data_IF_169695902823
#
_entry.id   IF_169695902823
#
_cell.length_a   1.000
_cell.length_b   1.000
_cell.length_c   1.000
_cell.angle_alpha   90.00
_cell.angle_beta   90.00
_cell.angle_gamma   90.00
#
_symmetry.space_group_name_H-M   'P 1'
#
loop_
_entity.id
_entity.type
_entity.pdbx_description
1 polymer ?
#
# COMPACT_ATOMS: atom_id res chain seq x y z
N UNK A 1 44.32 10.91 2.46
CA UNK A 1 43.60 10.87 1.27
C UNK A 1 42.53 10.32 1.07
N UNK A 2 41.25 11.10 1.56
CA UNK A 2 39.48 10.34 1.60
C UNK A 2 39.76 9.89 0.01
N UNK A 3 39.25 8.57 0.07
CA UNK A 3 38.30 8.09 -1.37
C UNK A 3 36.74 8.85 -1.45
N UNK A 4 36.55 9.58 -2.30
CA UNK A 4 35.35 10.66 -2.25
C UNK A 4 34.55 9.02 -3.16
N UNK A 5 33.29 8.55 -2.30
CA UNK A 5 32.26 8.09 -2.87
C UNK A 5 31.89 8.87 -3.67
N UNK A 6 31.42 8.81 -4.90
CA UNK A 6 30.66 9.80 -6.11
C UNK A 6 29.18 9.21 -6.28
N UNK A 7 28.56 9.94 -5.70
CA UNK A 7 27.12 10.00 -5.93
C UNK A 7 27.16 9.89 -7.08
N UNK A 8 26.43 8.58 -7.99
CA UNK A 8 26.11 8.44 -8.87
C UNK A 8 24.18 9.17 -8.77
N UNK A 9 23.73 10.44 -9.58
CA UNK A 9 22.25 10.49 -9.35
C UNK A 9 22.08 10.18 -10.99
N UNK A 10 21.00 9.26 -11.27
CA UNK A 10 20.64 8.96 -12.19
C UNK A 10 19.89 9.96 -13.03
N UNK A 11 19.77 10.42 -13.92
CA UNK A 11 19.38 11.06 -15.50
C UNK A 11 18.55 9.60 -16.30
N UNK A 12 17.34 8.97 -15.93
CA UNK A 12 16.51 8.35 -16.58
C UNK A 12 16.81 8.05 -17.82
N UNK A 13 17.29 9.49 -18.93
CA UNK A 13 17.35 9.25 -20.53
C UNK A 13 18.53 8.88 -20.71
N UNK A 14 19.27 8.54 -20.05
CA UNK A 14 21.10 7.82 -20.24
C UNK A 14 20.93 6.41 -20.12
N UNK A 15 20.26 5.83 -19.47
CA UNK A 15 20.43 4.94 -18.90
C UNK A 15 19.48 3.89 -20.34
N UNK A 16 18.41 4.20 -20.81
CA UNK A 16 17.61 3.84 -21.80
C UNK A 16 18.46 3.57 -22.83
N UNK A 17 19.28 5.33 -23.79
CA UNK A 17 20.18 4.54 -24.55
C UNK A 17 21.64 3.90 -24.63
N UNK A 18 21.81 3.75 -23.20
CA UNK A 18 23.06 2.40 -22.60
C UNK A 18 22.36 1.25 -22.77
N UNK A 19 21.05 1.02 -22.02
CA UNK A 19 20.83 -0.37 -22.59
C UNK A 19 20.41 -0.80 -24.00
N UNK A 20 20.28 0.04 -24.67
CA UNK A 20 20.04 0.28 -26.42
C UNK A 20 20.97 -0.15 -27.02
N UNK A 21 22.26 0.37 -26.67
CA UNK A 21 23.55 0.12 -27.00
C UNK A 21 24.13 -1.10 -26.45
N UNK A 22 24.26 -1.45 -25.57
CA UNK A 22 24.23 -2.78 -24.83
C UNK A 22 23.38 -4.12 -25.71
N UNK A 23 22.80 -4.16 -25.91
CA UNK A 23 21.30 -5.43 -26.87
C UNK A 23 22.02 -5.40 -28.26
N UNK A 24 22.56 -3.75 -28.75
CA UNK A 24 22.69 -3.91 -30.33
C UNK A 24 24.48 -4.73 -30.32
N UNK A 25 25.46 -4.18 -29.34
CA UNK A 25 26.38 -5.18 -29.33
C UNK A 25 26.35 -6.64 -28.68
N UNK A 26 25.61 -7.04 -28.07
CA UNK A 26 25.49 -8.31 -27.85
C UNK A 26 24.83 -9.07 -29.14
N UNK A 27 24.44 -8.54 -30.01
CA UNK A 27 23.79 -9.22 -31.10
C UNK A 27 24.55 -9.46 -32.30
N UNK A 28 25.97 -8.46 -31.98
CA UNK A 28 27.03 -8.43 -33.02
C UNK A 28 27.87 -10.25 -32.42
N UNK A 29 27.40 -10.26 -31.41
CA UNK A 29 28.55 -11.46 -30.54
C UNK A 29 27.84 -12.85 -31.22
N UNK A 30 29.11 -13.48 -31.12
CA UNK A 30 28.70 -15.30 -31.28
C UNK A 30 27.66 -16.00 -30.32
N UNK A 31 26.86 -16.80 -30.93
CA UNK A 31 25.67 -17.26 -30.63
C UNK A 31 26.12 -17.97 -28.90
N UNK A 32 27.61 -18.41 -29.04
CA UNK A 32 27.80 -19.10 -27.75
C UNK A 32 28.41 -18.50 -26.60
N UNK A 33 28.90 -16.85 -27.40
CA UNK A 33 29.16 -15.93 -25.90
C UNK A 33 27.79 -15.13 -25.69
N UNK A 34 26.74 -15.26 -26.67
CA UNK A 34 25.24 -14.58 -25.98
C UNK A 34 25.32 -15.51 -24.67
N UNK A 35 24.84 -17.03 -25.18
CA UNK A 35 24.62 -17.89 -24.16
C UNK A 35 25.19 -18.11 -23.05
N UNK A 36 26.31 -17.99 -23.13
CA UNK A 36 27.15 -17.70 -21.39
C UNK A 36 27.07 -16.34 -20.92
N UNK A 37 26.87 -15.43 -21.48
CA UNK A 37 26.63 -13.93 -21.18
C UNK A 37 25.20 -13.92 -20.22
N UNK A 38 24.43 -14.24 -21.15
CA UNK A 38 22.93 -14.92 -20.59
C UNK A 38 22.75 -15.61 -19.46
N UNK A 39 23.87 -16.63 -19.22
CA UNK A 39 23.66 -17.78 -18.28
C UNK A 39 24.30 -17.42 -16.78
N UNK A 40 25.20 -16.24 -16.91
CA UNK A 40 25.80 -15.30 -16.01
C UNK A 40 25.27 -14.84 -15.61
N UNK A 41 24.94 -14.22 -16.56
CA UNK A 41 23.57 -12.82 -15.98
C UNK A 41 22.01 -13.63 -14.64
N UNK A 42 21.84 -14.83 -15.29
CA UNK A 42 20.66 -15.60 -14.81
C UNK A 42 21.45 -15.64 -13.21
N UNK A 43 22.29 -16.87 -13.38
CA UNK A 43 22.94 -16.91 -12.50
C UNK A 43 23.48 -16.04 -11.35
N UNK A 44 23.74 -14.28 -11.60
CA UNK A 44 24.12 -13.48 -11.04
C UNK A 44 22.61 -12.79 -10.41
N UNK A 45 21.37 -12.99 -11.03
CA UNK A 45 20.26 -12.56 -10.71
C UNK A 45 19.85 -13.47 -9.79
N UNK A 46 19.62 -14.83 -9.88
CA UNK A 46 19.60 -15.60 -8.96
C UNK A 46 20.13 -15.83 -7.38
N UNK A 47 21.48 -15.46 -7.61
CA UNK A 47 22.24 -15.34 -6.34
C UNK A 47 21.73 -13.86 -5.16
N UNK A 48 21.46 -12.66 -6.16
CA UNK A 48 20.94 -11.61 -5.74
C UNK A 48 19.61 -11.66 -5.06
N UNK A 49 18.52 -12.60 -5.61
CA UNK A 49 17.28 -12.84 -4.95
C UNK A 49 17.55 -13.88 -4.23
N UNK A 50 18.98 -14.64 -3.93
CA UNK A 50 18.47 -15.75 -2.58
C UNK A 50 19.79 -14.64 -1.77
N UNK A 51 20.05 -13.82 -1.75
CA UNK A 51 20.94 -12.54 -0.96
C UNK A 51 19.53 -11.67 -0.54
N UNK A 52 18.75 -11.44 -1.14
CA UNK A 52 18.08 -11.04 -0.60
C UNK A 52 16.68 -11.62 0.31
N UNK A 53 16.38 -13.37 0.00
CA UNK A 53 15.69 -13.83 0.69
C UNK A 53 16.36 -14.41 2.15
N UNK A 54 17.29 -14.23 2.39
CA UNK A 54 18.20 -14.47 3.33
C UNK A 54 17.94 -13.17 4.20
N UNK A 55 17.49 -11.87 3.62
CA UNK A 55 18.10 -10.85 4.69
C UNK A 55 16.63 -10.12 4.44
N UNK A 56 15.84 -10.91 4.12
CA UNK A 56 14.18 -11.22 4.62
C UNK A 56 13.43 -9.82 3.66
N UNK A 57 14.35 -9.31 2.48
CA UNK A 57 13.91 -8.24 1.54
C UNK A 57 13.94 -8.51 0.30
N UNK A 58 13.32 -9.75 -0.11
CA UNK A 58 12.76 -10.27 -1.28
C UNK A 58 11.95 -9.30 -2.30
N UNK A 59 11.41 -8.21 -1.86
CA UNK A 59 9.93 -7.73 -2.19
C UNK A 59 10.38 -6.00 -2.06
N UNK A 60 12.06 -5.98 -2.09
CA UNK A 60 12.65 -4.69 -1.83
C UNK A 60 12.63 -3.66 -3.00
N UNK A 61 12.02 -2.40 -3.30
CA UNK A 61 11.41 -1.77 -4.61
C UNK A 61 10.62 -2.09 -5.13
N UNK A 62 9.56 -3.36 -4.92
CA UNK A 62 8.64 -3.84 -5.49
C UNK A 62 7.43 -3.10 -5.01
N UNK A 63 6.25 -2.11 -5.93
CA UNK A 63 5.44 -1.68 -5.33
C UNK A 63 4.08 -2.29 -4.66
N UNK A 64 3.81 -3.14 -3.10
CA UNK A 64 3.00 -3.97 -3.44
C UNK A 64 1.49 -3.38 -2.59
N UNK A 65 0.15 -3.69 -3.21
CA UNK A 65 -0.96 -3.26 -2.95
C UNK A 65 -0.92 -3.19 -1.17
N UNK A 66 -0.24 -4.38 -0.78
CA UNK A 66 -0.58 -4.73 0.56
C UNK A 66 -0.15 -4.22 1.45
N UNK A 67 1.21 -3.58 1.08
CA UNK A 67 2.39 -3.27 2.14
C UNK A 67 2.20 -1.75 2.21
N UNK A 68 1.14 -0.75 1.53
CA UNK A 68 0.90 0.55 2.03
C UNK A 68 1.58 1.16 0.77
N UNK A 69 0.48 1.91 0.05
CA UNK A 69 0.81 3.10 -1.04
C UNK A 69 -0.81 3.69 -0.61
N UNK A 70 -1.61 4.13 -1.45
CA UNK A 70 -2.86 5.28 -1.27
C UNK A 70 -3.70 4.97 -0.30
N UNK A 71 -3.64 3.46 -0.34
CA UNK A 71 -4.23 2.47 0.33
C UNK A 71 -4.57 2.08 1.95
N UNK A 72 -2.77 2.34 2.42
CA UNK A 72 -2.72 2.06 3.61
C UNK A 72 -2.19 0.43 3.64
N UNK A 73 -1.85 -0.09 4.89
CA UNK A 73 -1.98 -1.55 5.51
C UNK A 73 -3.45 -2.43 5.27
N UNK A 74 -2.77 -3.31 4.40
CA UNK A 74 -4.30 -3.52 4.02
C UNK A 74 -4.15 -5.47 5.05
N UNK A 75 -5.36 -5.46 5.35
CA UNK A 75 -5.63 -6.78 6.31
C UNK A 75 -5.86 -7.84 5.03
N UNK A 76 -7.13 -7.79 4.54
CA UNK A 76 -7.58 -8.53 2.60
C UNK A 76 -7.49 -8.20 1.77
N UNK A 77 -7.09 -8.76 0.80
CA UNK A 77 -7.30 -8.29 -0.17
C UNK A 77 -8.05 -9.78 -1.18
N UNK A 78 -9.33 -9.58 -1.77
CA UNK A 78 -10.07 -10.50 -2.54
C UNK A 78 -10.39 -9.92 -4.07
N UNK A 79 -10.46 -10.76 -4.74
CA UNK A 79 -10.75 -10.62 -6.53
C UNK A 79 -12.48 -11.02 -6.43
N UNK A 80 -12.99 -9.62 -6.49
CA UNK A 80 -14.13 -10.05 -7.14
C UNK A 80 -14.79 -10.42 -8.45
N UNK A 81 -14.20 -9.88 -9.48
CA UNK A 81 -14.15 -10.62 -10.92
C UNK A 81 -12.91 -10.14 -11.67
N UNK A 82 -12.84 -11.40 -12.29
CA UNK A 82 -11.99 -11.63 -13.30
C UNK A 82 -12.59 -11.65 -14.65
N UNK A 83 -12.38 -10.27 -15.83
CA UNK A 83 -12.41 -10.37 -16.76
C UNK A 83 -11.63 -10.40 -18.04
N UNK A 84 -11.85 -11.38 -19.05
CA UNK A 84 -10.63 -11.42 -20.48
C UNK A 84 -10.92 -10.60 -21.33
N UNK A 85 -9.68 -10.00 -21.48
CA UNK A 85 -9.98 -9.30 -22.72
C UNK A 85 -9.23 -9.19 -23.71
N UNK A 86 -8.99 -8.87 -25.02
CA UNK A 86 -8.03 -8.99 -26.00
C UNK A 86 -6.49 -8.90 -25.38
N UNK A 87 -5.72 -9.56 -26.10
CA UNK A 87 -4.24 -9.48 -26.16
C UNK A 87 -3.92 -10.27 -25.01
N UNK A 88 -4.58 -11.45 -24.43
CA UNK A 88 -4.13 -11.64 -22.81
C UNK A 88 -4.11 -11.57 -21.86
N UNK A 89 -5.01 -10.08 -21.55
CA UNK A 89 -5.06 -9.24 -20.88
C UNK A 89 -6.13 -9.57 -19.92
N UNK A 90 -6.43 -9.55 -18.72
CA UNK A 90 -7.60 -9.50 -18.11
C UNK A 90 -7.36 -8.31 -17.13
N UNK A 91 -8.81 -8.11 -16.47
CA UNK A 91 -9.10 -7.16 -16.03
C UNK A 91 -9.47 -7.59 -14.48
N UNK A 92 -9.45 -7.47 -13.46
CA UNK A 92 -10.01 -7.66 -12.13
C UNK A 92 -10.03 -6.47 -11.34
N UNK A 93 -11.51 -7.00 -10.71
CA UNK A 93 -11.85 -5.80 -9.15
C UNK A 93 -11.57 -6.40 -8.08
N UNK A 94 -10.70 -5.55 -7.38
CA UNK A 94 -10.52 -6.40 -6.37
C UNK A 94 -11.10 -5.51 -4.86
N UNK A 95 -11.44 -6.16 -3.82
CA UNK A 95 -11.79 -5.50 -2.76
C UNK A 95 -10.57 -5.62 -1.49
N UNK A 96 -10.31 -4.26 -1.57
CA UNK A 96 -9.40 -4.15 -0.72
C UNK A 96 -10.15 -3.88 0.59
N UNK A 97 -9.50 -4.68 1.94
CA UNK A 97 -10.31 -4.46 3.61
C UNK A 97 -8.97 -4.24 4.14
N UNK A 98 -9.37 -2.99 5.05
CA UNK A 98 -8.58 -2.31 6.00
C UNK A 98 -9.37 -2.41 7.28
N UNK A 99 -8.68 -1.79 8.55
CA UNK A 99 -9.34 -1.84 8.93
C UNK A 99 -8.57 -2.60 10.46
N UNK A 100 -9.37 -3.10 11.63
CA UNK A 100 -8.93 -3.44 12.64
C UNK A 100 -9.93 -3.94 13.22
N UNK A 101 -10.36 -5.20 13.67
CA UNK A 101 -11.36 -5.65 14.63
C UNK A 101 -11.19 -5.15 16.53
N UNK A 102 -12.13 -5.12 16.99
CA UNK A 102 -11.81 -5.09 18.80
C UNK A 102 -10.16 -6.05 19.49
N UNK A 103 -10.85 -7.00 18.74
CA UNK A 103 -10.08 -8.25 19.60
C UNK A 103 -8.07 -8.21 19.39
N UNK A 104 -8.12 -8.00 17.76
CA UNK A 104 -7.03 -7.25 17.16
C UNK A 104 -6.19 -6.01 17.89
N UNK A 105 -7.27 -5.37 18.35
CA UNK A 105 -7.22 -4.01 19.01
C UNK A 105 -6.18 -4.54 20.29
N UNK A 106 -7.14 -4.73 20.89
CA UNK A 106 -6.89 -5.06 22.24
C UNK A 106 -5.37 -5.94 22.51
N UNK A 107 -5.17 -6.89 21.92
CA UNK A 107 -3.75 -7.44 21.87
C UNK A 107 -3.19 -6.89 21.42
N UNK A 108 -3.11 -5.70 20.46
CA UNK A 108 -2.21 -4.65 20.03
C UNK A 108 -1.87 -4.18 21.57
N UNK A 109 -2.72 -3.53 22.45
CA UNK A 109 -2.64 -2.91 23.42
C UNK A 109 -1.78 -3.72 24.58
N UNK A 110 -2.50 -5.00 24.55
CA UNK A 110 -1.58 -6.34 25.89
C UNK A 110 -0.29 -6.41 25.54
N UNK A 111 0.37 -6.21 24.15
CA UNK A 111 1.56 -6.64 23.36
C UNK A 111 2.29 -5.60 24.05
N UNK A 112 1.44 -3.99 23.78
CA UNK A 112 2.40 -2.64 23.85
C UNK A 112 3.50 -2.47 24.89
N UNK A 113 4.90 -2.10 24.85
CA UNK A 113 5.58 -2.01 25.43
C UNK A 113 4.56 -0.99 26.73
N UNK A 114 5.45 -0.96 28.07
CA UNK A 114 5.20 -0.30 28.91
C UNK A 114 5.15 1.60 28.41
N UNK A 115 4.34 2.12 28.72
CA UNK A 115 4.55 3.72 28.45
C UNK A 115 4.90 4.21 29.58
N UNK A 116 5.59 4.66 29.81
CA UNK A 116 6.31 5.59 31.34
C UNK A 116 5.16 6.90 31.67
N UNK A 117 4.77 7.37 30.21
CA UNK A 117 4.14 8.60 30.07
C UNK A 117 2.42 8.42 30.24
N UNK A 118 1.91 7.12 30.46
CA UNK A 118 0.95 6.23 30.91
C UNK A 118 -0.37 7.21 29.94
N UNK A 119 -0.22 7.28 28.33
CA UNK A 119 -1.01 7.98 27.35
C UNK A 119 -1.46 6.53 26.57
N UNK A 120 -0.86 5.48 26.76
CA UNK A 120 -1.62 4.35 25.77
C UNK A 120 -3.10 4.00 26.52
N UNK A 121 -4.00 3.57 25.48
CA UNK A 121 -4.79 2.95 25.43
C UNK A 121 -6.14 3.26 24.90
N UNK A 122 -7.39 3.09 25.09
CA UNK A 122 -8.64 3.61 24.18
C UNK A 122 -8.94 4.79 24.80
N UNK A 123 -9.32 5.89 23.57
CA UNK A 123 -9.96 7.25 23.66
C UNK A 123 -10.67 7.46 22.98
N UNK A 124 -12.16 8.17 23.23
CA UNK A 124 -12.88 8.29 22.39
C UNK A 124 -12.98 10.19 22.51
N UNK A 125 -13.47 10.55 20.83
CA UNK A 125 -13.83 12.09 21.29
C UNK A 125 -15.38 12.27 21.15
N UNK A 126 -15.28 13.07 21.68
CA UNK A 126 -16.88 13.67 22.70
C UNK A 126 -17.52 14.13 20.96
N UNK A 127 -17.17 14.50 20.19
CA UNK A 127 -17.96 15.36 19.43
C UNK A 127 -19.15 13.88 18.56
N UNK A 128 -18.23 13.19 18.12
CA UNK A 128 -18.54 12.06 17.27
C UNK A 128 -18.75 10.90 17.73
N UNK A 129 -18.36 10.44 19.22
CA UNK A 129 -18.20 8.96 20.08
C UNK A 129 -17.41 8.17 19.14
N UNK A 130 -16.00 8.77 18.34
CA UNK A 130 -15.27 8.03 17.49
C UNK A 130 -14.36 7.66 18.73
N UNK A 131 -14.13 6.30 18.48
CA UNK A 131 -13.27 5.63 19.14
C UNK A 131 -11.82 5.37 18.48
N UNK A 132 -10.57 5.45 19.05
CA UNK A 132 -9.51 4.79 18.67
C UNK A 132 -8.48 4.47 19.80
N UNK A 133 -7.43 3.45 19.22
CA UNK A 133 -6.60 3.26 20.13
C UNK A 133 -5.21 3.67 20.05
N UNK A 134 -4.36 4.42 20.86
CA UNK A 134 -3.30 5.18 20.81
C UNK A 134 -2.10 3.63 21.38
N UNK A 135 -1.14 4.07 20.78
CA UNK A 135 -0.38 3.20 21.34
C UNK A 135 1.25 3.94 21.04
N UNK A 136 2.58 4.21 21.78
CA UNK A 136 3.62 4.17 21.98
C UNK A 136 4.44 3.80 21.18
N UNK A 137 5.15 5.03 20.42
CA UNK A 137 5.92 4.79 19.37
C UNK A 137 7.52 5.56 19.17
N UNK A 138 8.19 4.77 19.27
CA UNK A 138 9.70 5.80 18.94
C UNK A 138 9.89 6.06 17.81
N UNK A 139 10.27 7.32 17.64
CA UNK A 139 10.65 7.59 15.99
C UNK A 139 12.09 7.82 16.20
N UNK A 140 12.51 7.47 14.87
CA UNK A 140 14.01 7.52 14.52
C UNK A 140 14.95 8.33 15.16
N UNK A 141 14.40 9.76 15.27
CA UNK A 141 15.28 10.61 16.49
C UNK A 141 15.09 10.46 17.80
N UNK A 142 14.25 9.32 18.21
CA UNK A 142 14.64 8.73 20.12
C UNK A 142 13.26 9.59 20.64
N UNK A 143 12.24 10.68 20.08
CA UNK A 143 11.40 10.95 20.66
C UNK A 143 9.80 10.44 20.79
N UNK A 144 9.44 10.56 21.74
CA UNK A 144 7.96 9.65 22.46
C UNK A 144 7.40 10.87 21.28
N UNK A 145 6.40 9.58 20.67
CA UNK A 145 5.40 9.58 19.38
C UNK A 145 4.22 8.30 19.66
N UNK A 146 3.25 8.85 19.19
CA UNK A 146 2.22 7.88 19.15
C UNK A 146 1.48 7.26 18.18
N UNK A 147 1.16 6.31 18.02
CA UNK A 147 0.32 5.56 16.59
C UNK A 147 -1.56 5.96 17.19
N UNK A 148 -1.92 5.88 16.50
CA UNK A 148 -3.52 5.74 16.43
C UNK A 148 -3.75 4.98 15.95
N UNK A 149 -4.46 4.20 16.06
CA UNK A 149 -5.22 2.57 15.13
C UNK A 149 -6.55 2.98 15.64
N UNK A 150 -7.26 2.89 14.24
CA UNK A 150 -8.26 3.05 14.03
C UNK A 150 -9.30 1.58 14.07
N UNK A 151 -10.35 1.76 13.85
CA UNK A 151 -11.31 0.39 13.14
C UNK A 151 -11.47 0.72 12.01
N UNK A 152 -11.35 1.93 11.34
CA UNK A 152 -11.80 1.61 9.82
C UNK A 152 -10.47 1.88 9.08
N UNK A 153 -9.26 2.24 9.15
CA UNK A 153 -8.25 2.86 8.37
C UNK A 153 -7.24 1.75 8.86
N UNK A 154 -6.04 2.12 7.93
CA UNK A 154 -4.34 1.90 8.68
C UNK A 154 -4.16 2.63 10.16
N UNK A 155 -3.45 2.63 10.61
CA UNK A 155 -2.74 2.95 11.83
C UNK A 155 -2.06 4.15 11.48
N UNK A 156 -2.36 5.56 12.15
CA UNK A 156 -1.82 6.84 11.44
C UNK A 156 -0.76 7.38 12.83
N UNK A 157 0.40 7.67 11.97
CA UNK A 157 1.23 8.73 13.23
C UNK A 157 0.84 10.20 13.07
N UNK A 158 -0.07 10.35 12.73
CA UNK A 158 0.03 12.48 12.72
C UNK A 158 -2.09 12.25 13.58
N UNK A 159 -2.16 13.27 14.26
CA UNK A 159 -3.48 13.61 14.62
C UNK A 159 -3.30 15.30 14.39
N UNK A 160 -4.66 15.37 13.80
CA UNK A 160 -5.26 16.75 12.75
C UNK A 160 -3.97 16.98 11.87
N UNK A 161 -3.34 16.48 11.03
CA UNK A 161 -2.36 16.63 10.49
C UNK A 161 -0.73 16.85 10.85
N UNK A 162 -0.55 16.72 12.33
CA UNK A 162 0.45 17.32 13.18
C UNK A 162 1.21 15.59 13.52
N UNK A 163 2.23 15.63 13.82
CA UNK A 163 2.89 14.37 14.36
C UNK A 163 2.29 13.97 15.34
N UNK A 164 1.73 12.85 16.13
CA UNK A 164 1.34 13.06 17.35
C UNK A 164 2.21 12.52 18.23
N UNK A 165 2.67 13.75 18.61
CA UNK A 165 3.78 14.07 20.28
C UNK A 165 2.83 13.78 21.36
N UNK A 166 3.52 13.65 22.30
CA UNK A 166 3.16 13.77 23.80
C UNK A 166 2.80 14.91 24.25
N UNK A 167 3.25 15.91 23.84
CA UNK A 167 2.93 16.95 23.86
C UNK A 167 1.39 17.49 23.85
N UNK A 168 1.03 16.78 22.00
CA UNK A 168 -0.01 16.97 21.53
C UNK A 168 -1.23 16.21 21.99
N UNK A 169 -0.53 15.11 22.18
CA UNK A 169 -1.39 14.11 23.24
C UNK A 169 -2.04 14.21 24.67
N UNK A 170 -1.43 15.44 25.18
CA UNK A 170 -1.68 15.80 26.37
C UNK A 170 -2.59 17.26 25.79
N UNK A 171 -2.89 17.09 25.17
CA UNK A 171 -3.46 18.89 24.63
C UNK A 171 -4.67 18.31 23.86
N UNK A 172 -4.88 17.28 23.82
CA UNK A 172 -6.38 17.09 22.96
C UNK A 172 -7.24 16.91 23.54
N UNK A 173 -8.59 16.88 23.30
CA UNK A 173 -9.69 17.04 23.93
C UNK A 173 -10.30 15.39 24.04
N UNK A 174 -9.65 14.24 23.78
CA UNK A 174 -10.13 13.27 23.72
C UNK A 174 -10.40 12.53 24.86
N UNK A 175 -10.81 11.76 25.20
CA UNK A 175 -11.19 11.15 26.95
C UNK A 175 -10.69 9.63 26.45
N UNK A 176 -9.87 9.70 27.48
CA UNK A 176 -9.63 7.92 27.54
C UNK A 176 -10.81 7.35 28.47
N UNK A 177 -10.97 5.91 28.02
CA UNK A 177 -12.08 5.56 27.93
C UNK A 177 -11.61 3.83 28.03
N UNK A 178 -12.05 2.79 29.64
CA UNK A 178 -11.60 1.50 28.94
C UNK A 178 -11.79 0.67 28.23
N UNK A 179 -11.29 -0.32 28.09
CA UNK A 179 -11.06 -1.17 27.02
C UNK A 179 -13.26 -1.78 26.55
N UNK A 180 -13.35 -2.13 28.11
CA UNK A 180 -14.67 -2.62 27.96
C UNK A 180 -16.32 -1.42 27.19
N UNK A 181 -15.52 -0.48 27.89
CA UNK A 181 -16.77 1.01 27.06
C UNK A 181 -16.28 0.91 25.88
N UNK A 182 -14.77 1.04 25.46
CA UNK A 182 -14.74 1.27 23.83
C UNK A 182 -14.98 -0.22 22.87
N UNK A 183 -14.88 -1.16 23.71
CA UNK A 183 -15.81 -2.34 22.58
C UNK A 183 -16.64 -2.29 21.56
N UNK A 184 -17.70 -1.66 22.46
CA UNK A 184 -19.26 -1.82 21.45
C UNK A 184 -19.39 -0.35 20.80
N UNK A 185 -18.42 0.49 20.82
CA UNK A 185 -18.58 1.78 19.81
C UNK A 185 -17.09 1.18 18.83
N UNK A 186 -16.47 0.68 18.99
CA UNK A 186 -15.15 0.36 18.20
C UNK A 186 -16.08 -0.51 17.18
N UNK A 187 -17.00 -1.94 17.32
CA UNK A 187 -17.32 -2.90 17.00
C UNK A 187 -18.36 -2.16 15.92
N UNK A 188 -19.10 -0.91 16.63
CA UNK A 188 -20.07 -0.33 15.82
C UNK A 188 -19.48 0.47 14.75
N UNK A 189 -18.39 1.23 14.76
CA UNK A 189 -17.66 2.16 13.83
C UNK A 189 -16.92 0.98 12.66
N UNK A 190 -16.68 -0.23 13.48
CA UNK A 190 -16.10 -0.90 12.33
C UNK A 190 -16.90 -1.72 11.60
N UNK A 191 -18.59 -1.82 11.93
CA UNK A 191 -19.60 -2.41 11.42
C UNK A 191 -20.03 -1.45 9.90
N UNK A 192 -19.84 -0.09 10.56
CA UNK A 192 -20.57 0.84 9.97
C UNK A 192 -19.61 1.16 8.99
N UNK A 193 -18.64 1.42 8.78
CA UNK A 193 -17.17 1.56 7.95
C UNK A 193 -17.05 0.37 6.64
N UNK A 194 -17.89 -0.33 6.40
CA UNK A 194 -18.36 -0.88 5.81
C UNK A 194 -18.51 -0.64 4.67
N UNK A 195 -19.90 -0.30 4.54
CA UNK A 195 -20.28 1.17 3.52
C UNK A 195 -20.62 2.60 3.70
N UNK A 196 -20.74 2.87 5.21
CA UNK A 196 -20.54 4.57 5.13
C UNK A 196 -19.44 5.39 5.23
N UNK A 197 -19.13 5.97 4.79
CA UNK A 197 -17.90 7.04 4.89
C UNK A 197 -18.20 7.86 6.52
N UNK A 198 -16.75 8.08 6.90
CA UNK A 198 -16.57 8.72 8.23
C UNK A 198 -17.74 10.04 8.23
N UNK A 199 -17.98 10.91 6.92
CA UNK A 199 -18.93 11.89 7.69
C UNK A 199 -20.11 11.82 7.63
N UNK A 200 -21.03 10.66 7.24
CA UNK A 200 -22.19 9.14 7.37
C UNK A 200 -22.21 9.03 9.10
N UNK A 201 -21.38 8.54 9.19
CA UNK A 201 -20.99 8.21 10.83
C UNK A 201 -21.11 9.29 11.44
N UNK A 202 -20.58 10.20 11.44
CA UNK A 202 -20.53 11.42 11.84
C UNK A 202 -21.82 12.76 12.13
N UNK A 203 -23.20 11.53 11.23
CA UNK A 203 -24.31 12.64 11.05
C UNK A 203 -24.29 13.77 10.19
N UNK A 204 -22.83 13.80 9.10
CA UNK A 204 -22.84 15.15 8.03
C UNK A 204 -23.54 14.62 7.05
N UNK A 205 -23.98 15.47 6.45
CA UNK A 205 -23.99 15.16 4.68
C UNK A 205 -22.85 15.10 3.84
N UNK A 206 -22.86 13.97 2.82
CA UNK A 206 -21.48 13.23 2.22
C UNK A 206 -22.00 13.64 0.86
N UNK A 207 -21.99 15.26 0.36
CA UNK A 207 -22.11 14.89 -0.97
C UNK A 207 -21.46 14.26 -2.08
N UNK A 208 -20.35 13.40 -2.08
CA UNK A 208 -19.70 12.81 -2.70
C UNK A 208 -20.18 11.08 -2.45
N UNK A 209 -21.20 10.69 -3.67
CA UNK A 209 -21.49 9.48 -3.78
C UNK A 209 -20.07 8.22 -3.53
N UNK A 210 -18.99 8.42 -4.45
CA UNK A 210 -17.57 7.67 -4.15
C UNK A 210 -16.49 8.16 -2.85
N UNK A 211 -17.16 8.32 -1.78
CA UNK A 211 -16.20 8.90 -0.71
C UNK A 211 -16.05 7.76 -0.51
N UNK A 212 -14.17 7.54 -0.10
CA UNK A 212 -13.59 6.75 0.32
C UNK A 212 -12.83 6.95 2.20
N UNK A 213 -13.59 8.07 2.65
CA UNK A 213 -13.02 8.90 3.73
C UNK A 213 -13.29 7.70 4.59
N UNK A 214 -12.86 7.42 5.76
CA UNK A 214 -13.54 6.35 6.63
C UNK A 214 -13.95 4.84 6.32
N UNK A 215 -14.25 4.16 4.89
CA UNK A 215 -14.89 3.07 4.62
C UNK A 215 -13.21 1.88 4.44
N UNK A 216 -13.45 0.89 5.50
CA UNK A 216 -12.58 -0.29 5.35
C UNK A 216 -12.84 -0.90 4.55
N UNK A 217 -13.49 -1.23 3.32
CA UNK A 217 -13.87 -1.60 2.17
C UNK A 217 -13.27 -0.83 1.29
N UNK A 218 -12.03 -1.13 0.23
CA UNK A 218 -12.06 -0.17 -0.90
C UNK A 218 -12.49 -1.15 -2.12
N UNK A 219 -12.91 -0.24 -3.14
CA UNK A 219 -12.98 -1.10 -4.73
C UNK A 219 -11.80 -0.89 -5.72
N UNK A 220 -11.08 -1.34 -6.16
CA UNK A 220 -9.93 -1.38 -7.20
C UNK A 220 -9.97 -2.24 -8.24
N UNK A 221 -9.65 -1.39 -9.55
CA UNK A 221 -9.75 -1.90 -10.86
C UNK A 221 -8.04 -3.01 -11.28
N UNK A 222 -7.92 -3.84 -11.62
CA UNK A 222 -6.19 -4.26 -11.48
C UNK A 222 -6.02 -4.92 -13.11
N UNK A 223 -5.94 -4.07 -14.01
CA UNK A 223 -5.54 -4.86 -15.35
C UNK A 223 -3.98 -5.32 -15.32
N UNK A 224 -3.86 -7.32 -15.48
CA UNK A 224 -3.20 -8.08 -15.15
C UNK A 224 -3.19 -9.14 -16.68
N UNK A 225 -2.17 -9.81 -16.54
CA UNK A 225 -1.63 -10.41 -18.29
C UNK A 225 -0.66 -10.37 -18.47
N UNK A 226 -0.25 -10.06 -20.13
CA UNK A 226 0.73 -9.78 -21.02
C UNK A 226 0.68 -8.05 -20.71
N UNK A 227 0.62 -7.79 -19.83
CA UNK A 227 0.84 -5.91 -19.94
C UNK A 227 2.09 -5.51 -20.56
N UNK A 228 3.12 -6.27 -20.45
CA UNK A 228 4.30 -5.81 -21.01
C UNK A 228 4.24 -5.19 -22.08
N UNK A 229 3.17 -5.74 -23.30
CA UNK A 229 3.17 -6.29 -24.57
C UNK A 229 2.57 -5.35 -25.37
N UNK A 230 1.70 -4.69 -24.31
CA UNK A 230 0.96 -3.83 -24.14
C UNK A 230 1.27 -2.47 -23.62
N UNK A 231 2.82 -2.31 -23.63
CA UNK A 231 3.39 -1.11 -22.64
C UNK A 231 3.32 0.04 -22.77
N UNK A 232 3.07 0.56 -24.18
CA UNK A 232 3.68 1.45 -24.93
C UNK A 232 1.99 2.35 -25.07
N UNK A 233 1.14 1.69 -25.48
CA UNK A 233 -0.29 1.79 -25.72
C UNK A 233 -0.78 1.95 -24.24
N UNK A 234 -0.55 1.16 -22.97
CA UNK A 234 -1.21 1.50 -21.69
C UNK A 234 0.04 2.74 -21.16
N UNK A 235 0.94 3.59 -21.63
CA UNK A 235 1.57 4.60 -20.71
C UNK A 235 0.53 5.53 -21.75
N UNK A 236 0.68 5.34 -22.97
CA UNK A 236 -0.14 6.47 -23.80
C UNK A 236 -1.58 6.90 -23.17
N UNK A 237 -2.70 5.34 -22.64
CA UNK A 237 -3.71 6.13 -22.45
C UNK A 237 -3.53 6.36 -20.93
N UNK A 238 -2.70 5.89 -20.24
CA UNK A 238 -3.09 5.96 -18.46
C UNK A 238 -1.71 6.85 -18.08
N UNK A 239 -0.91 7.56 -18.56
CA UNK A 239 0.08 8.55 -18.70
C UNK A 239 1.16 7.89 -18.02
N UNK A 240 2.38 8.43 -18.00
CA UNK A 240 3.53 8.17 -17.23
C UNK A 240 4.19 7.50 -15.64
N UNK A 241 2.89 7.60 -14.99
CA UNK A 241 3.10 7.20 -13.66
C UNK A 241 2.56 6.16 -13.73
N UNK A 242 2.51 5.09 -14.34
CA UNK A 242 1.94 3.65 -14.00
C UNK A 242 3.19 2.53 -13.72
N UNK A 243 2.52 2.67 -12.72
CA UNK A 243 3.69 1.54 -12.04
C UNK A 243 3.48 0.53 -11.54
N UNK A 244 3.93 -0.91 -12.20
CA UNK A 244 3.70 -2.54 -11.73
C UNK A 244 3.55 -2.72 -10.60
N UNK A 245 2.54 -2.99 -9.68
CA UNK A 245 2.44 -3.27 -8.19
C UNK A 245 2.27 -5.23 -8.48
N UNK A 246 2.18 -5.20 -7.27
CA UNK A 246 2.59 -6.78 -6.67
C UNK A 246 1.11 -6.56 -5.72
N UNK A 247 0.31 -7.60 -6.05
CA UNK A 247 -1.20 -7.66 -5.23
C UNK A 247 -1.38 -9.57 -4.68
N UNK A 248 -1.20 -9.37 -3.16
CA UNK A 248 -1.21 -11.14 -2.77
C UNK A 248 -2.45 -11.07 -2.46
N UNK A 249 -3.54 -12.09 -3.05
CA UNK A 249 -4.68 -12.11 -2.56
C UNK A 249 -5.12 -12.80 -1.16
N UNK A 250 -6.13 -12.66 -0.75
CA UNK A 250 -6.59 -13.99 0.49
C UNK A 250 -5.80 -15.59 0.59
N UNK A 251 -6.68 -15.66 -0.92
CA UNK A 251 -6.39 -17.23 -1.47
C UNK A 251 -4.74 -17.74 -1.83
N UNK A 252 -3.65 -16.72 -1.28
CA UNK A 252 -1.92 -16.69 -0.92
C UNK A 252 -1.94 -16.33 -2.91
N UNK A 253 -2.77 -16.77 -3.70
CA UNK A 253 -2.10 -16.10 -5.18
C UNK A 253 -1.88 -14.89 -5.43
N UNK A 254 -0.79 -14.98 -6.13
CA UNK A 254 0.17 -13.29 -6.32
C UNK A 254 -0.50 -12.69 -7.65
N UNK A 255 -0.95 -11.33 -7.50
CA UNK A 255 -1.01 -11.23 -8.92
C UNK A 255 -0.33 -9.70 -8.77
N UNK A 256 0.46 -9.77 -10.72
CA UNK A 256 1.45 -8.59 -11.21
C UNK A 256 0.55 -8.02 -12.40
N UNK A 257 0.40 -6.59 -12.05
CA UNK A 257 0.14 -5.79 -12.71
C UNK A 257 -0.56 -4.38 -12.21
N UNK A 258 -1.15 -3.37 -12.93
CA UNK A 258 -1.43 -2.33 -13.62
C UNK A 258 -2.56 -1.94 -12.42
N UNK A 259 -3.01 -0.61 -11.70
CA UNK A 259 -3.85 -0.67 -10.81
C UNK A 259 -4.80 0.67 -11.82
N UNK A 260 -5.53 0.39 -12.64
CA UNK A 260 -6.34 1.29 -13.51
C UNK A 260 -7.28 2.40 -12.62
N UNK A 261 -7.12 3.46 -13.05
CA UNK A 261 -8.21 4.30 -12.66
C UNK A 261 -9.84 3.91 -12.74
N UNK A 262 -10.71 4.61 -11.67
CA UNK A 262 -12.02 4.15 -12.19
C UNK A 262 -12.43 4.68 -13.25
N UNK A 263 -12.44 6.10 -13.66
CA UNK A 263 -12.26 6.77 -14.68
C UNK A 263 -11.95 6.27 -16.00
N UNK A 264 -10.67 5.66 -16.10
CA UNK A 264 -10.03 4.92 -17.23
C UNK A 264 -10.70 3.73 -17.57
N UNK A 265 -11.44 3.05 -17.01
CA UNK A 265 -12.09 1.40 -17.05
C UNK A 265 -12.50 1.38 -18.31
N UNK A 266 -13.91 2.46 -18.41
CA UNK A 266 -14.70 2.55 -19.58
C UNK A 266 -13.76 2.80 -20.79
N UNK A 267 -12.67 3.89 -20.83
CA UNK A 267 -11.82 4.22 -22.34
C UNK A 267 -11.02 2.98 -22.33
N UNK A 268 -10.23 2.07 -21.34
CA UNK A 268 -9.28 0.86 -21.17
C UNK A 268 -10.23 -0.24 -22.39
N UNK A 269 -11.81 -0.40 -22.11
CA UNK A 269 -12.09 -1.19 -22.52
C UNK A 269 -12.61 -0.96 -23.83
N UNK A 270 -12.86 0.22 -24.27
CA UNK A 270 -13.00 0.71 -25.87
C UNK A 270 -12.17 0.61 -26.44
N UNK A 271 -10.78 0.94 -25.78
CA UNK A 271 -9.48 1.15 -27.13
C UNK A 271 -8.56 0.24 -27.11
N UNK A 272 -9.06 -1.44 -26.20
CA UNK A 272 -8.60 -2.64 -26.65
C UNK A 272 -9.00 -3.25 -27.31
N UNK A 273 -10.36 -2.73 -27.48
CA UNK A 273 -11.40 -3.78 -28.67
C UNK A 273 -11.44 -2.87 -29.87
N UNK A 274 -10.75 -1.57 -30.26
CA UNK A 274 -10.32 -0.98 -31.13
C UNK A 274 -9.04 -1.48 -31.93
#
# INVERSE_FOLDING_TARGET
MALETQQVSPGRDQDGKTLKRFLNRVLGMSCRLQETLFELLATHVASMEAADRRDGLPNQGVLSLNRGMRWGRLQQVTELMAENLPGALVLRRLCLMRGMDFEEASAMLERAPEDQEAMQGFYMRSKHEEVLLVLRRRTRDGQVAYQLVLPHDSPKTQLDGNSCTLAKMKQNSMRRITPDAAKEHWTQQHRLSETQCLHVQRGQNCGNRTCRSGKRFLEETMLTGQVLVHWDFLCALLGEKNSLVRCELNTGAVLVGLVIPQDMVARLRQSILE
#
